data_IF_223909065211
#
_entry.id   IF_223909065211
#
_cell.length_a   1.000
_cell.length_b   1.000
_cell.length_c   1.000
_cell.angle_alpha   90.00
_cell.angle_beta   90.00
_cell.angle_gamma   90.00
#
_symmetry.space_group_name_H-M   'P 1'
#
loop_
_entity.id
_entity.type
_entity.pdbx_description
1 polymer ?
#
# COMPACT_ATOMS: atom_id res chain seq x y z
N UNK A 1 22.44 -4.00 -34.42
CA UNK A 1 22.67 -4.64 -33.52
C UNK A 1 20.56 -4.72 -32.91
N UNK A 2 20.67 -6.15 -33.47
CA UNK A 2 19.05 -6.15 -33.64
C UNK A 2 18.50 -6.16 -32.29
N UNK A 3 17.04 -5.71 -32.20
CA UNK A 3 15.92 -5.64 -31.08
C UNK A 3 15.36 -7.05 -30.28
N UNK A 4 16.14 -8.58 -31.19
CA UNK A 4 15.57 -9.61 -30.79
C UNK A 4 16.75 -10.46 -29.56
N UNK A 5 17.82 -9.89 -29.70
CA UNK A 5 18.83 -10.72 -28.60
C UNK A 5 18.40 -10.04 -27.23
N UNK A 6 17.80 -8.89 -26.85
CA UNK A 6 17.33 -8.36 -25.41
C UNK A 6 16.36 -8.80 -24.64
N UNK A 7 15.46 -9.79 -25.51
CA UNK A 7 14.08 -10.57 -25.25
C UNK A 7 14.55 -12.16 -24.71
N UNK A 8 15.80 -12.52 -25.06
CA UNK A 8 16.17 -13.98 -25.25
C UNK A 8 17.11 -13.73 -23.99
N UNK A 9 17.82 -12.67 -23.41
CA UNK A 9 18.49 -12.71 -21.89
C UNK A 9 17.42 -12.87 -20.76
N UNK A 10 16.04 -12.01 -20.86
CA UNK A 10 15.25 -12.29 -19.90
C UNK A 10 14.26 -14.03 -19.83
N UNK A 11 14.83 -14.53 -20.58
CA UNK A 11 13.86 -15.73 -21.41
C UNK A 11 14.78 -16.86 -20.57
N UNK A 12 16.14 -16.51 -20.31
CA UNK A 12 16.79 -17.74 -19.84
C UNK A 12 16.83 -17.94 -18.28
N UNK A 13 16.32 -17.04 -17.42
CA UNK A 13 16.41 -16.79 -16.07
C UNK A 13 15.34 -16.99 -15.73
N UNK A 14 15.34 -18.34 -15.55
CA UNK A 14 13.80 -19.07 -14.92
C UNK A 14 12.40 -18.32 -14.70
N UNK A 15 11.65 -19.16 -15.59
CA UNK A 15 10.21 -19.41 -14.82
C UNK A 15 9.42 -18.32 -14.16
N UNK A 16 9.65 -17.55 -13.66
CA UNK A 16 9.20 -16.08 -12.88
C UNK A 16 8.54 -14.99 -13.74
N UNK A 17 7.21 -15.58 -13.88
CA UNK A 17 6.17 -14.89 -14.95
C UNK A 17 6.57 -13.31 -14.53
N UNK A 18 7.60 -12.91 -15.94
CA UNK A 18 7.21 -11.18 -16.17
C UNK A 18 5.97 -10.87 -16.71
N UNK A 19 4.88 -11.75 -16.52
CA UNK A 19 3.91 -11.21 -16.40
C UNK A 19 3.65 -9.75 -15.64
N UNK A 20 3.67 -8.55 -16.29
CA UNK A 20 2.35 -7.76 -15.99
C UNK A 20 3.23 -6.26 -15.28
N UNK A 21 4.55 -6.33 -16.04
CA UNK A 21 5.23 -5.02 -16.29
C UNK A 21 4.53 -4.18 -17.44
N UNK A 22 3.88 -2.56 -17.17
CA UNK A 22 3.31 -1.62 -17.89
C UNK A 22 4.34 -1.45 -18.96
N UNK A 23 4.00 -1.42 -20.30
CA UNK A 23 5.13 -0.70 -21.03
C UNK A 23 4.45 -0.20 -21.87
N UNK A 24 5.40 1.11 -22.17
CA UNK A 24 5.14 2.55 -23.11
C UNK A 24 4.87 4.10 -22.55
N UNK A 25 4.50 4.66 -23.44
CA UNK A 25 4.88 6.37 -22.76
C UNK A 25 3.63 6.46 -21.73
N UNK A 26 2.64 5.79 -21.74
CA UNK A 26 1.55 6.36 -21.11
C UNK A 26 0.49 5.26 -20.28
N UNK A 27 -0.11 5.45 -19.24
CA UNK A 27 -0.72 4.40 -18.34
C UNK A 27 -2.50 4.66 -18.21
N UNK A 28 -2.99 3.79 -19.17
CA UNK A 28 -4.35 3.83 -19.26
C UNK A 28 -5.00 3.58 -17.49
N UNK A 29 -6.22 3.97 -16.73
CA UNK A 29 -7.11 3.37 -16.09
C UNK A 29 -7.22 1.87 -15.64
N UNK A 30 -7.44 1.45 -16.94
CA UNK A 30 -7.93 0.18 -16.99
C UNK A 30 -6.70 -0.80 -16.56
N UNK A 31 -5.54 -0.19 -16.99
CA UNK A 31 -4.31 -0.92 -16.64
C UNK A 31 -3.75 -0.88 -15.25
N UNK A 32 -4.28 0.34 -14.43
CA UNK A 32 -3.73 0.31 -13.29
C UNK A 32 -5.17 -0.38 -12.57
N UNK A 33 -6.71 -0.46 -12.96
CA UNK A 33 -7.00 -1.30 -12.21
C UNK A 33 -7.19 -2.98 -12.25
N UNK A 34 -6.11 -3.44 -13.43
CA UNK A 34 -6.29 -4.75 -13.93
C UNK A 34 -5.22 -4.90 -12.93
N UNK A 35 -4.31 -4.30 -12.21
CA UNK A 35 -3.20 -4.74 -11.27
C UNK A 35 -3.51 -5.44 -10.00
N UNK A 36 -5.05 -4.90 -9.65
CA UNK A 36 -5.92 -5.77 -8.48
C UNK A 36 -5.61 -7.06 -8.68
N UNK A 37 -6.10 -7.49 -9.73
CA UNK A 37 -6.22 -8.77 -9.89
C UNK A 37 -5.23 -9.91 -10.06
N UNK A 38 -4.06 -9.19 -10.87
CA UNK A 38 -2.67 -9.76 -10.69
C UNK A 38 -1.97 -9.87 -9.15
N UNK A 39 -2.51 -8.88 -8.55
CA UNK A 39 -1.83 -9.22 -7.06
C UNK A 39 -2.03 -10.38 -6.30
N UNK A 40 -3.44 -10.78 -6.53
CA UNK A 40 -4.45 -11.78 -5.96
C UNK A 40 -3.58 -13.35 -6.29
N UNK A 41 -3.20 -13.53 -7.33
CA UNK A 41 -2.71 -14.52 -7.65
C UNK A 41 -0.87 -14.88 -7.06
N UNK A 42 -0.41 -13.56 -6.72
CA UNK A 42 0.95 -13.53 -6.35
C UNK A 42 1.29 -13.88 -4.69
N UNK A 43 -0.26 -13.82 -4.00
CA UNK A 43 -0.48 -13.93 -2.52
C UNK A 43 -0.89 -15.66 -2.42
N UNK A 44 -0.96 -16.14 -3.36
CA UNK A 44 -1.53 -17.58 -2.81
C UNK A 44 0.06 -18.22 -3.24
N UNK A 45 1.58 -18.37 -3.82
CA UNK A 45 2.14 -19.06 -3.88
C UNK A 45 2.81 -18.41 -2.60
N UNK A 46 2.99 -17.70 -1.83
CA UNK A 46 3.77 -17.39 -0.74
C UNK A 46 2.86 -17.62 0.73
N UNK A 47 2.29 -17.86 0.86
CA UNK A 47 1.36 -18.38 2.38
C UNK A 47 1.42 -19.82 2.64
N UNK A 48 2.50 -20.10 2.83
CA UNK A 48 2.83 -21.17 3.11
C UNK A 48 2.58 -21.49 5.00
N UNK A 49 2.22 -20.08 5.81
CA UNK A 49 1.48 -20.36 7.13
C UNK A 49 0.10 -19.33 7.13
N UNK A 50 -0.78 -19.57 7.23
CA UNK A 50 -1.96 -19.77 7.23
C UNK A 50 -2.28 -19.83 9.08
N UNK A 51 -1.85 -18.97 9.64
CA UNK A 51 -2.03 -18.86 11.21
C UNK A 51 -3.47 -17.95 11.02
N UNK A 52 -4.38 -18.91 11.82
CA UNK A 52 -6.38 -17.99 11.20
C UNK A 52 -6.36 -16.42 11.31
N UNK A 53 -5.20 -15.64 11.37
CA UNK A 53 -5.61 -14.23 11.83
C UNK A 53 -6.69 -13.44 10.77
N UNK A 54 -7.44 -12.74 11.26
CA UNK A 54 -8.27 -12.35 10.06
C UNK A 54 -7.06 -10.94 9.45
N UNK A 55 -7.62 -10.91 8.68
CA UNK A 55 -6.76 -9.85 7.32
C UNK A 55 -7.07 -8.39 7.57
N UNK A 56 -6.03 -7.81 7.99
CA UNK A 56 -6.66 -6.51 8.38
C UNK A 56 -6.05 -5.72 9.84
N UNK A 57 -6.26 -7.01 10.81
CA UNK A 57 -5.33 -6.61 12.10
C UNK A 57 -3.95 -6.47 12.28
N UNK A 58 -3.18 -5.88 12.59
CA UNK A 58 -1.61 -5.09 12.88
C UNK A 58 -1.66 -5.34 14.28
N UNK A 59 -1.17 -6.44 14.82
CA UNK A 59 -1.23 -6.46 16.39
C UNK A 59 -0.05 -5.10 16.96
N UNK A 60 -0.68 -4.29 17.53
CA UNK A 60 0.10 -3.40 18.19
C UNK A 60 1.26 -3.84 18.99
N UNK A 61 2.37 -3.69 19.44
CA UNK A 61 3.37 -4.28 20.93
C UNK A 61 2.49 -3.02 21.78
N UNK A 62 1.83 -2.37 21.70
CA UNK A 62 1.38 -1.66 22.58
C UNK A 62 0.01 -2.21 23.59
N UNK A 63 -0.19 -2.46 24.78
CA UNK A 63 -1.09 -3.15 25.77
C UNK A 63 -1.97 -1.49 25.71
N UNK A 64 -2.81 -1.60 25.77
CA UNK A 64 -4.04 0.00 25.41
C UNK A 64 -5.58 -0.83 25.84
N UNK A 65 -6.29 0.15 25.79
CA UNK A 65 -7.89 0.01 25.66
C UNK A 65 -8.36 -0.39 24.68
N UNK A 66 -7.89 -2.00 24.13
CA UNK A 66 -8.44 -2.31 22.56
C UNK A 66 -9.55 -3.12 22.95
N UNK A 67 -10.17 -3.43 21.52
CA UNK A 67 -11.06 -4.22 21.59
C UNK A 67 -10.68 -5.79 21.43
N UNK A 68 -9.47 -6.06 21.03
CA UNK A 68 -9.13 -7.13 20.75
C UNK A 68 -8.14 -8.13 22.09
N UNK A 69 -8.78 -9.72 22.90
CA UNK A 69 -8.22 -9.93 23.42
C UNK A 69 -7.18 -10.42 22.91
N UNK A 70 -6.35 -10.17 23.97
CA UNK A 70 -4.66 -10.87 23.05
C UNK A 70 -4.21 -12.16 24.14
N UNK A 71 -4.02 -11.77 25.83
CA UNK A 71 -3.49 -12.62 27.25
C UNK A 71 -4.73 -12.61 28.21
N UNK A 72 -4.14 -13.54 29.04
CA UNK A 72 -4.49 -13.07 30.23
C UNK A 72 -2.77 -13.30 31.53
N UNK A 73 -2.77 -12.27 32.13
CA UNK A 73 -1.27 -11.84 33.01
C UNK A 73 -1.93 -12.01 34.51
N UNK A 74 -1.03 -12.14 35.33
CA UNK A 74 -1.18 -12.13 36.76
C UNK A 74 -1.36 -10.66 37.21
N UNK A 75 -2.25 -10.05 37.73
CA UNK A 75 -2.26 -8.54 38.09
C UNK A 75 -1.43 -7.65 39.42
N UNK A 76 -0.92 -6.77 38.42
CA UNK A 76 -0.04 -5.70 39.11
C UNK A 76 -0.16 -4.71 39.34
N UNK A 77 0.12 -4.04 40.66
CA UNK A 77 -0.12 -2.96 41.14
C UNK A 77 -0.57 -1.99 40.16
N UNK A 78 -1.20 -1.34 39.89
CA UNK A 78 -1.82 -0.28 38.58
C UNK A 78 -2.09 -1.06 37.66
N UNK A 79 -2.86 -1.88 37.44
CA UNK A 79 -3.71 -2.41 36.42
C UNK A 79 -5.18 -2.01 36.52
N UNK A 80 -5.69 -1.78 35.99
CA UNK A 80 -7.50 -1.90 35.95
C UNK A 80 -8.36 -2.52 36.89
N UNK A 81 -8.48 -2.60 37.59
CA UNK A 81 -9.29 -3.27 38.61
C UNK A 81 -10.54 -4.08 37.12
N UNK A 82 -11.46 -2.91 36.95
CA UNK A 82 -12.31 -3.54 35.83
C UNK A 82 -11.88 -4.74 34.79
N UNK A 83 -11.03 -4.82 34.24
CA UNK A 83 -10.17 -5.72 33.65
C UNK A 83 -9.89 -6.88 34.54
N UNK A 84 -10.20 -7.14 35.43
CA UNK A 84 -9.89 -8.10 36.05
C UNK A 84 -10.64 -9.55 35.70
N UNK A 85 -10.03 -11.10 35.10
CA UNK A 85 -11.19 -12.08 35.04
C UNK A 85 -11.45 -12.96 36.13
N UNK A 86 -12.39 -12.54 36.77
CA UNK A 86 -13.15 -12.82 37.74
C UNK A 86 -12.95 -15.04 37.94
N UNK A 87 -13.72 -15.17 36.36
CA UNK A 87 -13.34 -16.70 36.20
C UNK A 87 -12.01 -17.42 36.14
N UNK A 88 -11.04 -16.89 35.69
CA UNK A 88 -9.50 -17.30 35.70
C UNK A 88 -8.82 -17.16 37.35
N UNK A 89 -9.23 -15.95 37.73
CA UNK A 89 -8.94 -15.56 39.30
C UNK A 89 -9.39 -17.12 39.82
N UNK A 90 -10.95 -17.27 40.07
CA UNK A 90 -11.28 -18.31 40.69
C UNK A 90 -10.39 -19.24 40.88
N UNK A 91 -10.33 -20.00 39.36
CA UNK A 91 -9.31 -21.02 39.09
C UNK A 91 -8.13 -21.16 39.70
N UNK A 92 -7.31 -20.32 39.68
CA UNK A 92 -5.68 -19.97 39.87
C UNK A 92 -5.58 -19.27 41.48
N UNK A 93 -6.56 -18.40 42.50
CA UNK A 93 -6.10 -18.32 43.33
C UNK A 93 -5.87 -17.30 43.43
N UNK A 94 -5.14 -16.36 42.22
CA UNK A 94 -4.64 -15.18 42.24
C UNK A 94 -5.48 -14.27 41.01
N UNK A 95 -5.05 -13.38 41.62
CA UNK A 95 -5.74 -11.88 40.50
C UNK A 95 -5.65 -12.20 39.45
N UNK A 96 -6.16 -12.29 38.40
CA UNK A 96 -5.27 -12.08 37.11
C UNK A 96 -6.47 -10.91 35.62
N UNK A 97 -5.85 -10.42 35.00
CA UNK A 97 -6.10 -9.15 34.54
C UNK A 97 -6.13 -9.78 32.93
N UNK A 98 -7.15 -9.52 32.27
CA UNK A 98 -7.54 -9.76 30.71
C UNK A 98 -6.44 -8.21 30.29
N UNK A 99 -5.77 -8.32 28.79
CA UNK A 99 -4.95 -7.65 28.18
C UNK A 99 -5.46 -7.53 27.12
N UNK A 100 -6.03 -6.47 26.89
CA UNK A 100 -6.47 -6.10 25.43
C UNK A 100 -5.20 -5.97 24.44
N UNK A 101 -5.25 -5.97 23.21
CA UNK A 101 -4.42 -4.82 22.28
C UNK A 101 -5.23 -4.09 21.80
N UNK A 102 -4.62 -2.47 21.44
CA UNK A 102 -5.33 -1.76 21.20
C UNK A 102 -5.20 -2.28 19.59
N UNK A 103 -6.36 -2.21 18.45
CA UNK A 103 -6.19 -2.41 17.21
C UNK A 103 -5.93 -0.95 16.50
N UNK A 104 -4.30 -0.21 15.84
CA UNK A 104 -4.48 0.85 15.47
C UNK A 104 -4.39 0.45 13.85
N UNK A 105 -4.92 1.54 13.55
CA UNK A 105 -5.21 1.77 11.95
C UNK A 105 -4.15 2.62 11.43
N UNK A 106 -3.10 2.22 10.28
CA UNK A 106 -2.13 2.77 9.74
C UNK A 106 -3.10 3.51 8.67
N UNK A 107 -2.97 4.44 8.38
CA UNK A 107 -3.44 5.36 6.85
C UNK A 107 -2.10 5.07 6.23
N UNK A 108 -2.08 4.71 5.22
CA UNK A 108 -0.75 5.06 4.19
C UNK A 108 -0.72 5.54 3.09
N UNK A 109 -0.13 6.80 2.96
CA UNK A 109 -0.07 7.70 1.51
C UNK A 109 0.84 7.71 1.19
N UNK A 110 0.74 7.20 -0.21
CA UNK A 110 1.04 6.92 -1.16
C UNK A 110 1.31 8.02 -1.98
N UNK A 111 2.37 9.08 -2.13
CA UNK A 111 3.53 10.21 -2.64
C UNK A 111 3.71 9.60 -4.49
N UNK A 112 3.40 10.35 -5.14
CA UNK A 112 3.30 10.08 -6.97
C UNK A 112 4.05 11.63 -7.48
N UNK A 113 4.67 11.28 -8.22
CA UNK A 113 5.41 12.60 -8.76
C UNK A 113 5.20 11.98 -10.29
N UNK A 114 3.80 12.82 -10.78
CA UNK A 114 3.89 12.65 -12.18
C UNK A 114 4.21 14.36 -12.98
N UNK A 115 5.60 14.82 -12.55
CA UNK A 115 5.87 15.70 -13.37
C UNK A 115 6.76 15.53 -14.65
N UNK A 116 7.12 16.26 -15.11
CA UNK A 116 7.94 16.18 -16.77
C UNK A 116 8.81 15.90 -16.25
N UNK A 117 9.94 15.59 -15.46
CA UNK A 117 11.12 15.00 -14.96
C UNK A 117 10.70 13.89 -14.71
N UNK A 118 9.89 13.14 -14.82
CA UNK A 118 9.54 11.76 -14.91
C UNK A 118 8.83 11.43 -15.81
N UNK A 119 8.96 12.03 -16.87
CA UNK A 119 8.41 11.69 -18.63
C UNK A 119 9.67 11.17 -19.07
N UNK A 120 10.79 10.56 -18.93
CA UNK A 120 12.07 9.78 -19.09
C UNK A 120 12.12 7.95 -19.20
N UNK A 121 12.60 7.72 -19.83
CA UNK A 121 12.93 6.30 -20.09
C UNK A 121 13.56 5.94 -20.96
N UNK A 122 14.70 4.90 -20.92
CA UNK A 122 15.69 4.39 -21.37
C UNK A 122 15.38 3.20 -22.85
N UNK A 123 14.75 2.46 -22.45
CA UNK A 123 14.27 1.24 -22.98
C UNK A 123 12.76 1.32 -23.20
N UNK A 124 12.00 0.59 -22.04
CA UNK A 124 10.83 -0.49 -21.93
C UNK A 124 9.52 0.62 -21.52
N UNK A 125 9.66 1.57 -20.86
CA UNK A 125 9.20 2.52 -20.32
C UNK A 125 9.34 3.47 -19.80
N UNK A 126 8.40 4.40 -19.55
CA UNK A 126 8.54 5.90 -18.66
C UNK A 126 9.11 5.55 -17.43
N UNK A 127 9.33 6.53 -16.77
CA UNK A 127 9.51 6.14 -15.13
C UNK A 127 8.34 6.88 -14.65
N UNK A 128 7.67 7.72 -15.34
CA UNK A 128 5.96 7.89 -14.94
C UNK A 128 4.69 6.68 -14.59
N UNK A 129 5.25 6.27 -15.82
CA UNK A 129 4.45 5.23 -15.74
C UNK A 129 5.07 3.97 -14.63
N UNK A 130 6.30 3.46 -14.59
CA UNK A 130 6.93 2.90 -13.23
C UNK A 130 5.84 3.30 -12.49
N UNK A 131 6.15 4.55 -12.07
CA UNK A 131 5.66 5.24 -10.49
C UNK A 131 4.32 4.98 -10.88
N UNK A 132 3.50 5.22 -11.45
CA UNK A 132 2.02 5.11 -11.40
C UNK A 132 1.65 3.35 -11.15
N UNK A 133 2.55 2.46 -12.16
CA UNK A 133 2.42 0.94 -11.44
C UNK A 133 2.20 0.38 -10.37
N UNK A 134 3.86 0.98 -9.61
CA UNK A 134 3.99 1.06 -8.59
C UNK A 134 3.52 1.58 -7.18
N UNK A 135 2.61 2.51 -7.97
CA UNK A 135 1.56 3.40 -6.28
C UNK A 135 0.32 2.56 -6.67
N UNK A 136 -0.10 2.07 -8.02
CA UNK A 136 -1.22 1.12 -7.68
C UNK A 136 -1.34 -0.24 -7.16
N UNK A 137 -0.04 -0.73 -7.08
CA UNK A 137 0.59 -1.89 -7.00
C UNK A 137 0.16 -1.94 -5.08
N UNK A 138 0.98 -0.82 -4.30
CA UNK A 138 0.74 -0.43 -3.25
C UNK A 138 -0.68 -0.18 -2.85
N UNK A 139 -1.17 1.20 -3.49
CA UNK A 139 -2.54 1.01 -2.95
C UNK A 139 -3.62 -0.06 -3.04
N UNK A 140 -3.59 -1.05 -3.54
CA UNK A 140 -3.87 -2.25 -3.57
C UNK A 140 -3.93 -3.02 -2.69
N UNK A 141 -2.83 -3.33 -2.49
CA UNK A 141 -1.84 -4.61 -1.50
C UNK A 141 -2.66 -3.61 -0.08
N UNK A 142 -2.34 -2.54 0.05
CA UNK A 142 -2.81 -1.65 1.33
C UNK A 142 -4.36 -1.80 1.63
N UNK A 143 -5.09 -1.69 0.63
CA UNK A 143 -6.78 -1.81 0.34
C UNK A 143 -7.02 -3.43 0.85
N UNK A 144 -6.23 -4.36 0.41
CA UNK A 144 -6.53 -5.78 0.66
C UNK A 144 -5.58 -6.45 2.05
N UNK A 145 -5.23 -5.12 2.72
CA UNK A 145 -4.66 -6.03 3.67
C UNK A 145 -5.38 -5.09 5.08
N UNK A 146 -6.35 -4.22 4.44
CA UNK A 146 -7.80 -3.55 5.45
C UNK A 146 -7.30 -2.67 5.62
N UNK A 147 -6.09 -1.58 5.55
CA UNK A 147 -6.02 -0.02 5.60
C UNK A 147 -6.20 0.81 5.29
N UNK A 148 -6.43 1.91 5.79
CA UNK A 148 -6.92 3.05 4.82
C UNK A 148 -5.78 3.42 3.50
N UNK A 149 -6.41 3.96 2.41
CA UNK A 149 -5.13 4.45 1.26
C UNK A 149 -5.55 5.79 1.01
N UNK A 150 -4.50 6.93 1.06
CA UNK A 150 -4.95 8.42 0.32
C UNK A 150 -3.75 7.97 -0.65
N UNK A 151 -3.32 9.27 -1.20
CA UNK A 151 -2.58 9.59 -1.77
C UNK A 151 -2.08 11.06 -2.01
N UNK A 152 -1.15 11.32 -2.74
CA UNK A 152 -0.32 12.75 -3.07
C UNK A 152 0.14 12.92 -4.76
N UNK A 153 -0.60 13.22 -5.30
CA UNK A 153 -0.48 13.48 -6.98
C UNK A 153 0.13 14.50 -7.14
N UNK A 154 1.43 14.69 -7.65
CA UNK A 154 2.39 16.02 -7.99
C UNK A 154 1.85 15.82 -9.42
N UNK A 155 1.68 16.96 -9.86
CA UNK A 155 1.98 17.12 -11.60
C UNK A 155 2.38 18.31 -12.05
N UNK A 156 2.45 18.42 -12.99
CA UNK A 156 3.72 19.90 -13.53
C UNK A 156 2.87 21.20 -12.96
N UNK A 157 1.66 21.30 -13.02
CA UNK A 157 0.55 22.54 -12.47
C UNK A 157 -0.17 22.19 -11.17
N UNK A 158 -0.22 21.31 -10.32
CA UNK A 158 -0.86 21.09 -9.56
C UNK A 158 -0.03 19.98 -8.27
N UNK A 159 -1.03 19.93 -7.26
CA UNK A 159 -0.57 19.24 -6.16
C UNK A 159 -1.88 18.50 -5.38
N UNK A 160 -2.55 17.48 -5.56
CA UNK A 160 -3.68 16.88 -5.59
C UNK A 160 -3.40 15.83 -4.44
N UNK A 161 -4.25 16.07 -3.25
CA UNK A 161 -4.24 15.34 -2.05
C UNK A 161 -5.68 14.79 -2.18
N UNK A 162 -5.47 13.49 -2.08
CA UNK A 162 -6.49 12.33 -1.43
C UNK A 162 -6.20 11.87 -0.13
N UNK A 163 -7.61 12.15 0.60
CA UNK A 163 -7.53 11.81 1.98
C UNK A 163 -7.67 10.33 1.93
N UNK A 164 -6.86 9.79 3.10
CA UNK A 164 -7.08 8.04 3.56
C UNK A 164 -8.12 7.71 3.14
N UNK A 165 -9.03 6.35 3.08
CA UNK A 165 -10.15 6.06 2.97
C UNK A 165 -9.99 4.27 2.64
N UNK A 166 -10.57 3.52 3.68
CA UNK A 166 -10.79 2.29 3.52
C UNK A 166 -11.57 1.82 2.35
N UNK A 167 -11.62 2.14 1.06
CA UNK A 167 -12.41 1.56 -0.20
C UNK A 167 -12.20 1.63 -1.29
N UNK A 168 -12.55 0.91 -2.34
CA UNK A 168 -11.98 0.47 -3.48
C UNK A 168 -12.53 1.73 -4.28
N UNK A 169 -13.55 2.10 -4.22
CA UNK A 169 -14.01 3.73 -4.67
C UNK A 169 -12.92 4.76 -4.72
N UNK A 170 -12.16 4.90 -3.17
CA UNK A 170 -11.41 6.03 -2.81
C UNK A 170 -9.95 5.18 -3.88
N UNK A 171 -9.74 4.26 -3.87
CA UNK A 171 -8.33 3.92 -4.70
C UNK A 171 -8.36 3.68 -6.16
N UNK A 172 -9.86 4.04 -6.67
CA UNK A 172 -10.12 3.94 -8.16
C UNK A 172 -10.31 5.43 -8.40
N UNK A 173 -10.74 6.09 -7.58
CA UNK A 173 -10.40 7.46 -7.53
C UNK A 173 -9.28 7.89 -7.74
N UNK A 174 -7.78 7.43 -6.88
CA UNK A 174 -6.51 8.27 -6.66
C UNK A 174 -6.05 7.50 -8.15
N UNK A 175 -6.10 6.46 -8.31
CA UNK A 175 -5.71 5.44 -9.90
C UNK A 175 -6.35 6.27 -11.09
N UNK A 176 -7.15 6.72 -11.57
CA UNK A 176 -7.93 7.88 -12.10
C UNK A 176 -7.03 9.15 -12.34
N UNK A 177 -6.86 9.86 -11.10
CA UNK A 177 -6.27 11.03 -10.63
C UNK A 177 -4.88 10.87 -11.61
N UNK A 178 -4.11 9.48 -10.46
CA UNK A 178 -3.16 9.47 -11.77
C UNK A 178 -2.68 9.49 -13.24
N UNK A 179 -3.70 8.39 -13.46
CA UNK A 179 -3.43 8.22 -14.70
C UNK A 179 -4.22 9.43 -16.03
N UNK A 180 -4.83 10.30 -15.76
CA UNK A 180 -4.68 11.82 -15.94
C UNK A 180 -4.02 12.45 -15.76
N UNK A 181 -3.08 12.72 -14.84
CA UNK A 181 -2.00 13.39 -14.37
C UNK A 181 -0.79 12.73 -15.44
N UNK A 182 -0.44 11.40 -15.61
CA UNK A 182 0.23 10.65 -16.63
C UNK A 182 -0.10 10.91 -18.17
N UNK A 183 -0.97 11.04 -18.69
CA UNK A 183 -1.43 11.19 -19.72
C UNK A 183 -1.42 12.68 -20.27
N UNK A 184 -1.57 13.87 -19.41
CA UNK A 184 -1.39 14.57 -19.38
C UNK A 184 0.35 15.55 -19.70
N UNK A 185 1.04 14.62 -19.22
CA UNK A 185 2.68 14.99 -19.69
C UNK A 185 2.80 14.64 -21.15
N UNK A 186 3.73 15.39 -21.79
CA UNK A 186 4.23 15.66 -23.42
C UNK A 186 5.32 16.36 -23.07
N UNK A 187 6.67 15.74 -24.16
CA UNK A 187 7.77 16.34 -24.25
C UNK A 187 8.05 18.05 -24.16
N UNK A 188 7.05 18.61 -24.52
CA UNK A 188 7.25 20.21 -24.43
C UNK A 188 6.37 20.96 -23.45
N UNK A 189 6.03 20.05 -22.09
CA UNK A 189 5.62 20.79 -20.88
C UNK A 189 7.25 21.39 -19.90
N UNK A 190 7.01 22.66 -20.27
CA UNK A 190 7.77 23.19 -18.78
C UNK A 190 7.54 22.70 -17.15
N UNK A 191 8.41 22.23 -16.90
CA UNK A 191 8.22 22.40 -15.56
C UNK A 191 8.05 23.71 -14.45
N UNK A 192 6.77 24.17 -14.12
CA UNK A 192 6.39 25.37 -14.01
C UNK A 192 6.41 25.20 -12.35
N UNK A 193 6.10 23.86 -11.85
CA UNK A 193 6.33 23.92 -10.10
C UNK A 193 7.57 23.60 -9.18
N UNK A 194 7.99 23.76 -8.02
CA UNK A 194 8.89 23.64 -7.26
C UNK A 194 8.84 22.01 -7.26
N UNK A 195 9.93 21.59 -6.51
CA UNK A 195 10.47 20.17 -6.37
C UNK A 195 9.32 19.87 -5.94
N UNK A 196 9.32 18.49 -5.71
CA UNK A 196 8.15 17.45 -5.01
C UNK A 196 8.81 17.74 -3.57
N UNK A 197 9.78 17.53 -2.94
CA UNK A 197 10.25 17.68 -1.79
C UNK A 197 9.82 18.95 -1.47
N UNK A 198 10.42 19.86 -1.96
CA UNK A 198 9.72 21.24 -1.11
C UNK A 198 7.90 21.27 -1.08
N UNK A 199 7.03 20.57 -1.77
CA UNK A 199 5.71 21.09 -1.47
C UNK A 199 5.33 19.92 -0.52
N UNK A 200 6.60 18.93 -0.07
CA UNK A 200 6.04 17.90 0.98
C UNK A 200 6.72 18.35 2.10
N UNK A 201 7.23 19.10 2.57
CA UNK A 201 8.00 19.60 3.89
C UNK A 201 7.02 20.81 4.72
N UNK A 202 6.27 21.20 3.47
CA UNK A 202 5.45 22.56 3.62
C UNK A 202 3.92 22.12 3.72
#
# INVERSE_FOLDING_TARGET
>A
LSRCQYLDFYAMTGKRSLQTILMGAYVSLNDLLSLRHRLSSYSEETSTQKTGSQRGIKLSKYNGRGIEFSEVRAYQVGDDIKSIDWRVTARKNKPHTKIFQEEREHPTIVAVDQTQNMFFGSVARLKSVAAAEVAARIAWQTLDLGDRVGGLIKSNTDCQLHRPRRSQKAVAKLLNSISLSNQALNRSSKNTSPSFLEDLIN
#
